data_IF_365924933449
#
_entry.id   IF_365924933449
#
_cell.length_a   1.000
_cell.length_b   1.000
_cell.length_c   1.000
_cell.angle_alpha   90.00
_cell.angle_beta   90.00
_cell.angle_gamma   90.00
#
_symmetry.space_group_name_H-M   'P 1'
#
loop_
_entity.id
_entity.type
_entity.pdbx_description
1 polymer ?
#
# COMPACT_ATOMS: atom_id res chain seq x y z
N UNK A 1 -33.46 -43.57 53.83
CA UNK A 1 -32.53 -44.62 53.36
C UNK A 1 -32.52 -44.58 52.25
N UNK A 2 -31.59 -44.21 51.20
CA UNK A 2 -31.01 -44.26 49.96
C UNK A 2 -31.65 -44.92 48.55
N UNK A 3 -31.72 -43.63 47.57
CA UNK A 3 -30.59 -43.56 47.06
C UNK A 3 -31.20 -42.55 45.73
N UNK A 4 -30.13 -41.75 45.18
CA UNK A 4 -29.17 -41.87 43.48
C UNK A 4 -30.43 -41.03 42.50
N UNK A 5 -30.00 -39.48 42.10
CA UNK A 5 -30.31 -38.61 41.29
C UNK A 5 -29.31 -38.84 40.57
N UNK A 6 -29.56 -39.27 39.09
CA UNK A 6 -28.37 -38.96 38.48
C UNK A 6 -28.88 -39.40 36.86
N UNK A 7 -29.14 -38.39 35.99
CA UNK A 7 -29.08 -38.95 34.68
C UNK A 7 -28.68 -37.29 33.61
N UNK A 8 -27.68 -37.28 33.14
CA UNK A 8 -27.29 -36.34 32.25
C UNK A 8 -27.86 -36.23 30.86
N UNK A 9 -28.48 -35.51 29.97
CA UNK A 9 -28.93 -35.75 28.84
C UNK A 9 -28.58 -34.50 28.07
N UNK A 10 -27.17 -34.63 27.24
CA UNK A 10 -26.69 -33.94 26.16
C UNK A 10 -27.00 -33.52 24.85
N UNK A 11 -28.01 -32.12 24.88
CA UNK A 11 -28.18 -31.47 23.50
C UNK A 11 -28.31 -30.39 23.24
N UNK A 12 -28.31 -29.10 22.66
CA UNK A 12 -28.02 -29.69 20.84
C UNK A 12 -26.97 -28.32 20.72
N UNK A 13 -26.35 -28.66 19.52
CA UNK A 13 -25.98 -27.51 18.89
C UNK A 13 -26.69 -26.10 18.34
N UNK A 14 -25.87 -25.06 18.39
CA UNK A 14 -26.39 -23.79 17.68
C UNK A 14 -25.32 -23.44 17.12
N UNK A 15 -25.41 -23.22 15.96
CA UNK A 15 -24.05 -22.55 14.46
C UNK A 15 -24.00 -21.14 14.36
N UNK A 16 -22.60 -21.08 14.62
CA UNK A 16 -22.01 -19.60 13.68
C UNK A 16 -22.80 -19.30 13.45
N UNK A 17 -22.50 -18.25 13.56
CA UNK A 17 -23.25 -16.62 12.94
C UNK A 17 -21.86 -16.03 13.57
N UNK A 18 -20.87 -15.62 12.97
CA UNK A 18 -19.82 -14.64 13.16
C UNK A 18 -20.03 -13.96 11.92
N UNK A 19 -20.81 -12.92 11.45
CA UNK A 19 -20.73 -11.45 10.66
C UNK A 19 -20.06 -11.66 9.64
N UNK A 20 -20.19 -11.96 8.35
CA UNK A 20 -19.03 -11.10 7.40
C UNK A 20 -18.75 -9.44 7.78
N UNK A 21 -17.40 -9.41 8.09
CA UNK A 21 -17.05 -8.21 8.20
C UNK A 21 -17.17 -7.67 6.93
N UNK A 22 -17.81 -6.74 6.59
CA UNK A 22 -17.25 -6.33 4.91
C UNK A 22 -16.20 -5.25 5.31
N UNK A 23 -15.13 -6.27 4.28
CA UNK A 23 -13.32 -5.69 4.53
C UNK A 23 -13.91 -4.22 3.92
N UNK A 24 -13.59 -3.28 4.67
CA UNK A 24 -13.50 -1.68 4.24
C UNK A 24 -12.43 -1.30 3.09
N UNK A 25 -11.89 -2.00 1.85
CA UNK A 25 -11.56 -1.47 0.77
C UNK A 25 -11.69 -0.50 0.61
N UNK A 26 -10.43 0.41 0.96
CA UNK A 26 -10.19 1.61 1.03
C UNK A 26 -10.25 2.06 -0.53
N UNK A 27 -11.86 2.31 -0.82
CA UNK A 27 -11.54 2.87 -2.36
C UNK A 27 -11.30 4.40 -2.11
N UNK A 28 -10.17 4.55 -2.82
CA UNK A 28 -9.76 5.83 -2.93
C UNK A 28 -11.22 6.74 -3.98
N UNK A 29 -11.65 8.35 -3.19
CA UNK A 29 -12.46 8.13 -4.05
C UNK A 29 -12.57 8.69 -5.56
N UNK A 30 -13.60 8.73 -6.24
CA UNK A 30 -12.91 9.47 -8.02
C UNK A 30 -12.22 10.55 -7.68
N UNK A 31 -11.59 10.82 -8.30
CA UNK A 31 -11.37 12.74 -8.49
C UNK A 31 -12.15 13.65 -9.14
N UNK A 32 -12.16 14.79 -8.35
CA UNK A 32 -13.11 16.42 -8.64
C UNK A 32 -14.24 15.66 -7.65
N UNK A 33 -14.41 14.42 -6.72
CA UNK A 33 -15.64 14.46 -6.30
C UNK A 33 -15.40 14.95 -4.50
N UNK A 34 -16.50 15.56 -4.11
CA UNK A 34 -16.65 16.52 -2.95
C UNK A 34 -15.99 15.66 -1.48
N UNK A 35 -16.12 13.82 -1.57
CA UNK A 35 -15.66 13.12 -0.56
C UNK A 35 -13.87 13.05 -0.68
N UNK A 36 -13.71 13.42 -2.24
CA UNK A 36 -11.94 12.91 -2.32
C UNK A 36 -11.60 14.76 -1.66
N UNK A 37 -12.18 15.56 -2.36
CA UNK A 37 -11.83 17.39 -1.87
C UNK A 37 -11.50 17.19 -0.18
N UNK A 38 -12.53 16.83 0.57
CA UNK A 38 -12.57 16.92 2.05
C UNK A 38 -11.29 15.73 2.36
N UNK A 39 -11.19 14.81 1.74
CA UNK A 39 -9.73 13.98 2.54
C UNK A 39 -8.64 14.60 2.02
N UNK A 40 -8.37 15.14 0.92
CA UNK A 40 -7.37 16.18 0.32
C UNK A 40 -7.11 17.31 1.09
N UNK A 41 -7.62 18.43 1.83
CA UNK A 41 -8.06 19.10 2.93
C UNK A 41 -7.61 18.91 4.21
N UNK A 42 -7.75 17.67 4.53
CA UNK A 42 -7.49 17.02 5.36
C UNK A 42 -6.34 16.93 6.05
N UNK A 43 -5.39 16.15 4.70
CA UNK A 43 -4.31 16.22 4.26
C UNK A 43 -3.43 16.82 4.78
N UNK A 44 -3.50 18.53 4.61
CA UNK A 44 -2.66 19.74 4.18
C UNK A 44 -2.49 19.92 6.37
N UNK A 45 -2.98 19.26 7.00
CA UNK A 45 -2.94 19.65 8.51
C UNK A 45 -1.77 18.63 8.96
N UNK A 46 -1.61 18.00 8.18
CA UNK A 46 -0.49 16.67 8.61
C UNK A 46 0.70 16.18 8.06
N UNK A 47 0.89 17.27 7.39
CA UNK A 47 2.35 17.31 5.92
C UNK A 47 3.43 18.47 6.54
N UNK A 48 4.19 18.30 6.09
CA UNK A 48 5.34 19.14 6.48
C UNK A 48 5.69 20.47 5.06
N UNK A 49 4.56 21.00 4.96
CA UNK A 49 4.43 21.90 3.97
C UNK A 49 3.68 23.01 4.64
N UNK A 50 3.67 24.19 3.76
CA UNK A 50 3.03 25.53 3.92
C UNK A 50 1.34 25.35 3.61
N UNK A 51 0.68 25.42 5.39
CA UNK A 51 -0.58 24.70 4.84
C UNK A 51 -1.31 25.54 3.54
N UNK A 52 -1.27 26.66 3.53
CA UNK A 52 -1.81 27.96 2.43
C UNK A 52 -1.73 27.05 1.15
N UNK A 53 -0.30 26.77 1.01
CA UNK A 53 -0.01 25.95 -0.58
C UNK A 53 -0.63 24.84 -0.67
N UNK A 54 -0.49 24.13 0.14
CA UNK A 54 -1.24 23.07 0.24
C UNK A 54 -2.96 23.27 -0.25
N UNK A 55 -3.52 23.80 0.58
CA UNK A 55 -5.03 24.22 0.12
C UNK A 55 -5.39 24.55 -0.80
N UNK A 56 -4.26 25.29 -2.26
CA UNK A 56 -4.27 25.71 -3.54
C UNK A 56 -4.38 25.04 -4.21
N UNK A 57 -2.19 23.96 -3.99
CA UNK A 57 -2.81 22.96 -4.64
C UNK A 57 -4.06 21.54 -4.55
N UNK A 58 -4.48 21.33 -3.74
CA UNK A 58 -5.70 20.50 -3.65
C UNK A 58 -6.87 21.04 -3.66
N UNK A 59 -6.94 22.77 -4.59
CA UNK A 59 -7.88 23.59 -4.90
C UNK A 59 -7.91 23.17 -6.60
N UNK A 60 -6.64 23.17 -6.85
CA UNK A 60 -5.73 23.10 -8.44
C UNK A 60 -6.59 21.75 -9.13
N UNK A 61 -5.84 21.02 -8.37
CA UNK A 61 -6.30 19.18 -8.18
C UNK A 61 -8.03 19.22 -8.45
N UNK A 62 -8.60 19.55 -7.73
CA UNK A 62 -10.11 19.41 -8.12
C UNK A 62 -10.71 20.33 -9.23
N UNK A 63 -9.75 21.28 -9.57
CA UNK A 63 -10.49 22.09 -10.98
C UNK A 63 -10.03 21.42 -11.66
N UNK A 64 -8.97 20.68 -11.91
CA UNK A 64 -8.28 19.99 -13.35
C UNK A 64 -9.07 18.50 -12.98
N UNK A 65 -9.07 18.21 -11.97
CA UNK A 65 -10.37 16.72 -12.14
C UNK A 65 -11.86 16.94 -12.87
N UNK A 66 -11.94 17.97 -12.34
CA UNK A 66 -13.51 18.62 -13.24
C UNK A 66 -13.24 18.87 -14.42
N UNK A 67 -12.15 19.30 -15.18
CA UNK A 67 -11.88 19.23 -16.93
C UNK A 67 -11.46 17.60 -16.95
N UNK A 68 -11.53 16.77 -16.34
CA UNK A 68 -10.72 15.51 -17.03
C UNK A 68 -9.49 15.46 -16.95
N UNK A 69 -8.99 15.86 -16.61
CA UNK A 69 -6.80 16.55 -16.91
C UNK A 69 -6.43 15.62 -15.72
N UNK A 70 -7.21 15.63 -14.49
CA UNK A 70 -6.96 14.99 -13.21
C UNK A 70 -6.50 13.40 -13.54
N UNK A 71 -5.84 12.72 -14.70
CA UNK A 71 -5.41 11.79 -14.76
C UNK A 71 -4.03 11.03 -14.43
N UNK A 72 -4.32 9.08 -14.40
CA UNK A 72 -3.12 8.92 -14.22
C UNK A 72 -2.44 8.00 -15.14
N UNK A 73 -1.05 7.50 -15.40
CA UNK A 73 -0.95 6.76 -16.13
C UNK A 73 -1.29 5.20 -15.57
N UNK A 74 -1.45 4.30 -16.83
CA UNK A 74 -1.46 3.32 -16.49
C UNK A 74 -0.73 2.54 -15.23
N UNK A 75 -0.79 1.67 -14.72
CA UNK A 75 -0.04 1.03 -13.19
C UNK A 75 1.84 -0.01 -14.03
N UNK A 76 1.33 -0.32 -15.04
CA UNK A 76 2.77 -0.89 -16.47
C UNK A 76 3.51 0.28 -16.46
N UNK A 77 3.08 1.36 -16.65
CA UNK A 77 3.93 2.95 -17.17
C UNK A 77 4.84 3.15 -15.99
N UNK A 78 4.15 2.87 -14.93
CA UNK A 78 5.00 3.27 -13.65
C UNK A 78 5.98 1.83 -13.03
N UNK A 79 5.93 0.76 -13.67
CA UNK A 79 6.85 -0.32 -13.12
C UNK A 79 7.49 0.20 -14.71
N UNK A 80 7.66 -0.03 -16.09
CA UNK A 80 8.26 0.45 -16.97
C UNK A 80 9.26 1.19 -16.66
N UNK A 81 8.57 2.72 -16.35
CA UNK A 81 9.79 3.57 -16.08
C UNK A 81 10.62 3.51 -13.99
N UNK A 82 10.34 2.64 -13.72
CA UNK A 82 10.90 2.12 -12.25
C UNK A 82 12.30 1.50 -12.83
N UNK A 83 11.45 0.45 -13.96
CA UNK A 83 13.12 -0.40 -14.83
C UNK A 83 13.98 0.30 -16.01
N UNK A 84 13.27 0.85 -16.26
CA UNK A 84 13.98 1.85 -17.02
C UNK A 84 15.30 2.79 -15.91
N UNK A 85 14.99 2.94 -15.30
CA UNK A 85 16.38 3.44 -14.15
C UNK A 85 16.86 2.58 -14.08
N UNK A 86 16.84 1.31 -14.10
CA UNK A 86 18.22 0.51 -14.01
C UNK A 86 19.10 0.16 -14.92
N UNK A 87 18.43 0.56 -16.35
CA UNK A 87 19.31 0.48 -17.43
C UNK A 87 20.84 1.35 -17.63
N UNK A 88 20.43 2.30 -16.36
CA UNK A 88 21.86 3.14 -16.46
C UNK A 88 22.65 3.05 -15.62
N UNK A 89 22.64 1.55 -14.96
CA UNK A 89 23.55 0.66 -13.97
C UNK A 89 24.69 0.23 -15.41
N UNK A 90 25.33 -0.05 -14.38
CA UNK A 90 26.84 -0.75 -14.79
C UNK A 90 25.93 -2.45 -15.16
N UNK A 91 26.60 -2.90 -16.57
CA UNK A 91 25.73 -4.64 -16.83
C UNK A 91 25.81 -4.94 -15.52
N UNK A 92 26.95 -5.52 -14.92
CA UNK A 92 27.07 -6.27 -13.78
C UNK A 92 26.13 -5.84 -12.57
N UNK A 93 25.77 -4.87 -12.38
CA UNK A 93 25.12 -4.41 -11.24
C UNK A 93 23.50 -4.08 -11.74
N UNK A 94 22.92 -4.51 -12.86
CA UNK A 94 21.40 -4.28 -13.62
C UNK A 94 20.67 -5.02 -13.01
N UNK A 95 21.00 -6.36 -12.98
CA UNK A 95 20.25 -7.02 -12.55
C UNK A 95 19.93 -7.22 -11.13
N UNK A 96 20.31 -6.86 -10.48
CA UNK A 96 20.70 -6.63 -9.01
C UNK A 96 19.48 -5.07 -8.78
N UNK A 97 19.95 -4.08 -9.37
CA UNK A 97 19.15 -3.20 -9.45
C UNK A 97 17.68 -3.88 -9.74
N UNK A 98 17.20 -4.38 -10.77
CA UNK A 98 16.28 -4.54 -11.58
C UNK A 98 15.28 -5.85 -10.21
N UNK A 99 16.08 -6.61 -9.32
CA UNK A 99 15.69 -7.64 -8.64
C UNK A 99 15.09 -6.32 -7.25
N UNK A 100 15.42 -5.79 -6.93
CA UNK A 100 15.57 -4.36 -5.79
C UNK A 100 14.59 -3.92 -6.56
N UNK A 101 14.06 -3.53 -7.17
CA UNK A 101 12.73 -2.59 -7.82
C UNK A 101 11.47 -3.54 -7.85
N UNK A 102 11.78 -4.88 -8.71
CA UNK A 102 10.38 -5.73 -8.57
C UNK A 102 10.47 -6.39 -7.01
N UNK A 103 11.27 -6.19 -6.38
CA UNK A 103 11.28 -7.25 -4.52
C UNK A 103 11.51 -8.57 -4.77
N UNK A 104 12.41 -8.93 -5.69
CA UNK A 104 12.31 -10.27 -5.77
C UNK A 104 13.51 -10.99 -5.42
N UNK A 105 14.00 -11.94 -4.82
CA UNK A 105 15.02 -12.45 -3.96
C UNK A 105 15.21 -11.73 -2.69
N UNK A 106 16.39 -11.81 -1.56
CA UNK A 106 16.29 -11.25 -0.54
C UNK A 106 16.00 -9.64 -0.43
N UNK A 107 14.91 -9.50 -0.71
CA UNK A 107 14.51 -7.88 -0.81
C UNK A 107 13.90 -7.36 0.33
N UNK A 108 14.21 -6.21 0.94
CA UNK A 108 13.19 -5.95 1.62
C UNK A 108 12.79 -4.05 1.30
N UNK A 109 11.51 -4.01 2.13
CA UNK A 109 11.16 -2.52 1.79
C UNK A 109 10.32 -1.88 3.04
N UNK A 110 11.14 -0.57 3.19
CA UNK A 110 10.95 -0.03 4.53
C UNK A 110 10.48 1.13 4.68
N UNK A 111 9.67 1.98 5.29
CA UNK A 111 9.66 3.67 4.92
C UNK A 111 8.19 3.78 4.14
N UNK A 112 7.45 5.09 4.40
CA UNK A 112 6.18 5.11 3.57
C UNK A 112 6.67 6.85 2.68
N UNK A 113 5.50 7.01 1.58
CA UNK A 113 6.01 8.20 0.75
C UNK A 113 5.63 9.05 2.17
N UNK A 114 4.63 9.24 2.87
CA UNK A 114 4.23 10.04 3.35
C UNK A 114 4.95 10.13 4.84
N UNK A 115 5.60 9.40 5.35
CA UNK A 115 6.98 9.62 5.87
C UNK A 115 8.01 9.98 5.36
N UNK A 116 8.77 10.49 4.23
CA UNK A 116 9.55 10.96 3.65
C UNK A 116 9.90 10.12 2.45
N UNK A 117 10.26 8.70 2.48
CA UNK A 117 10.44 7.94 1.13
C UNK A 117 10.29 6.54 1.70
N UNK A 118 10.59 5.87 0.59
CA UNK A 118 10.82 4.04 0.70
C UNK A 118 12.41 4.10 -0.04
N UNK A 119 12.67 3.38 1.02
CA UNK A 119 14.20 2.73 0.95
C UNK A 119 13.92 0.79 0.61
N UNK A 120 14.73 0.76 -0.19
CA UNK A 120 14.72 -0.97 -0.57
C UNK A 120 16.02 -1.54 -0.49
N UNK A 121 16.16 -2.31 0.20
CA UNK A 121 17.48 -3.16 0.17
C UNK A 121 17.27 -4.79 -0.63
N UNK A 122 18.57 -4.90 -0.78
CA UNK A 122 18.65 -6.08 -1.36
C UNK A 122 19.66 -6.97 -1.28
N UNK A 123 20.65 -7.87 -0.29
CA UNK A 123 20.66 -8.52 -0.11
C UNK A 123 21.68 -9.80 -1.24
N UNK A 124 22.48 -10.00 -1.94
CA UNK A 124 23.26 -10.90 -2.62
C UNK A 124 24.59 -11.36 -2.16
N UNK A 125 24.20 -12.98 -1.71
CA UNK A 125 25.36 -13.24 -0.58
C UNK A 125 26.55 -13.67 -2.34
N UNK A 126 27.47 -13.06 -1.42
CA UNK A 126 28.86 -14.02 -2.83
C UNK A 126 29.60 -15.46 -2.35
N UNK A 127 29.47 -16.59 -3.20
CA UNK A 127 30.10 -17.40 -2.52
C UNK A 127 31.50 -17.10 -2.62
N UNK A 128 32.41 -18.05 -1.33
CA UNK A 128 33.30 -18.48 -1.30
C UNK A 128 34.30 -18.79 -2.50
N UNK A 129 35.22 -18.56 -2.63
CA UNK A 129 36.23 -18.84 -3.58
C UNK A 129 36.59 -20.53 -3.42
N UNK A 130 36.53 -21.18 -4.85
CA UNK A 130 37.14 -22.69 -4.55
C UNK A 130 38.21 -22.68 -3.85
N UNK A 131 38.85 -23.37 -3.34
CA UNK A 131 40.06 -24.14 -2.93
C UNK A 131 40.63 -24.88 -3.86
#
# INVERSE_FOLDING_TARGET
MKTFIRSIGLALCAAGAFSAMPSALAQSAAPGTEARMQRDRLTCDGVQQDRAACLREAGAARQEAQRSGLTSAAPTTYDQNALARCQLQPAADRADCEARIQGTGASATQGSVMGGGVIRETVTPIPAPAR
#
